data_IF_396938225011
#
_entry.id   IF_396938225011
#
_cell.length_a   1.000
_cell.length_b   1.000
_cell.length_c   1.000
_cell.angle_alpha   90.00
_cell.angle_beta   90.00
_cell.angle_gamma   90.00
#
_symmetry.space_group_name_H-M   'P 1'
#
loop_
_entity.id
_entity.type
_entity.pdbx_description
1 polymer ?
#
# COMPACT_ATOMS: atom_id res chain seq x y z
N UNK A 1 -11.39 27.91 27.35
CA UNK A 1 -10.08 28.49 26.73
C UNK A 1 -9.92 28.27 25.13
N UNK A 2 -9.90 27.89 24.67
CA UNK A 2 -9.69 27.48 23.59
C UNK A 2 -10.66 28.01 21.98
N UNK A 3 -11.92 29.21 22.57
CA UNK A 3 -12.68 29.80 21.97
C UNK A 3 -11.90 30.23 21.06
N UNK A 4 -10.39 31.10 20.65
CA UNK A 4 -10.03 31.52 20.22
C UNK A 4 -8.48 31.06 19.79
N UNK A 5 -8.71 31.14 18.33
CA UNK A 5 -7.13 30.88 17.56
C UNK A 5 -6.14 31.80 17.63
N UNK A 6 -6.02 32.66 18.70
CA UNK A 6 -5.17 33.59 18.99
C UNK A 6 -4.58 32.59 20.02
N UNK A 7 -4.48 31.37 20.51
CA UNK A 7 -3.60 30.43 21.10
C UNK A 7 -3.16 29.66 20.46
N UNK A 8 -2.99 29.22 19.52
CA UNK A 8 -1.88 28.74 18.78
C UNK A 8 -0.47 29.24 18.84
N UNK A 9 -0.29 30.60 18.96
CA UNK A 9 1.01 30.85 18.47
C UNK A 9 1.49 30.91 20.14
N UNK A 10 0.88 30.88 21.16
CA UNK A 10 0.90 30.47 22.60
C UNK A 10 1.66 28.74 22.53
N UNK A 11 0.26 27.89 22.18
CA UNK A 11 1.31 26.45 22.02
C UNK A 11 2.40 26.50 21.29
N UNK A 12 2.98 27.12 20.27
CA UNK A 12 3.33 26.74 19.56
C UNK A 12 4.95 27.28 19.95
N UNK A 13 5.16 28.56 20.25
CA UNK A 13 6.17 28.86 20.68
C UNK A 13 6.40 29.47 22.09
N UNK A 14 5.52 29.04 23.20
CA UNK A 14 5.73 29.18 24.46
C UNK A 14 5.33 28.14 25.53
N UNK A 15 5.62 26.70 24.89
CA UNK A 15 5.16 25.19 25.67
C UNK A 15 4.87 25.48 27.10
N UNK A 16 6.08 25.63 27.76
CA UNK A 16 5.94 25.36 28.85
C UNK A 16 5.25 25.88 29.93
N UNK A 17 5.36 27.81 29.42
CA UNK A 17 3.99 28.44 30.32
C UNK A 17 2.87 28.39 29.89
N UNK A 18 2.47 28.08 28.50
CA UNK A 18 1.39 27.39 28.14
C UNK A 18 0.58 26.73 29.36
N UNK A 19 1.40 25.15 28.65
CA UNK A 19 0.68 24.26 29.78
C UNK A 19 1.15 24.30 31.32
N UNK A 20 1.67 25.68 32.20
CA UNK A 20 1.98 25.18 33.13
C UNK A 20 0.43 25.89 33.77
N UNK A 21 -0.34 27.51 32.81
CA UNK A 21 -1.27 27.68 33.32
C UNK A 21 -2.50 27.08 32.76
N UNK A 22 -2.66 26.09 32.07
CA UNK A 22 -4.24 25.54 31.43
C UNK A 22 -4.33 24.50 32.84
N UNK A 23 -5.73 25.32 32.80
CA UNK A 23 -6.71 24.50 33.78
C UNK A 23 -6.90 23.44 32.80
N UNK A 24 -7.86 22.06 33.57
CA UNK A 24 -8.23 20.89 33.06
C UNK A 24 -8.96 21.91 31.82
N UNK A 25 -9.01 20.66 31.20
CA UNK A 25 -10.32 20.88 30.06
C UNK A 25 -11.40 19.72 30.00
N UNK A 26 -12.14 20.10 29.50
CA UNK A 26 -13.56 18.69 29.39
C UNK A 26 -12.80 18.29 27.93
N UNK A 27 -13.23 17.32 27.62
CA UNK A 27 -13.73 16.83 26.35
C UNK A 27 -14.28 17.18 25.26
N UNK A 28 -15.41 18.07 25.68
CA UNK A 28 -16.00 18.79 24.42
C UNK A 28 -15.82 20.33 24.34
N UNK A 29 -14.48 20.60 25.31
CA UNK A 29 -14.09 22.08 25.27
C UNK A 29 -12.40 21.43 23.98
N UNK A 30 -12.35 20.53 24.45
CA UNK A 30 -10.98 19.71 23.23
C UNK A 30 -11.82 19.39 22.06
N UNK A 31 -12.40 18.93 21.97
CA UNK A 31 -13.97 18.29 20.69
C UNK A 31 -13.63 20.30 19.89
N UNK A 32 -14.15 20.92 20.70
CA UNK A 32 -14.23 22.30 19.79
C UNK A 32 -13.01 22.94 19.68
N UNK A 33 -11.85 22.91 20.06
CA UNK A 33 -10.50 23.22 19.78
C UNK A 33 -9.82 21.86 18.51
N UNK A 34 -10.36 20.95 18.68
CA UNK A 34 -10.32 19.87 17.60
C UNK A 34 -10.44 20.20 15.94
N UNK A 35 -12.33 21.19 16.06
CA UNK A 35 -12.85 20.90 15.16
C UNK A 35 -11.97 22.55 14.34
N UNK A 36 -11.57 23.39 15.19
CA UNK A 36 -11.43 24.99 14.89
C UNK A 36 -9.73 24.69 14.12
N UNK A 37 -9.18 23.54 14.71
CA UNK A 37 -7.85 22.46 14.19
C UNK A 37 -7.65 22.81 12.83
N UNK A 38 -8.90 21.76 12.79
CA UNK A 38 -9.28 20.69 10.94
C UNK A 38 -9.85 21.84 10.29
N UNK A 39 -10.50 23.06 10.90
CA UNK A 39 -10.89 24.12 9.56
C UNK A 39 -10.02 24.43 9.20
N UNK A 40 -8.79 24.84 9.77
CA UNK A 40 -7.62 25.96 9.93
C UNK A 40 -6.41 24.55 9.12
N UNK A 41 -6.32 23.36 9.29
CA UNK A 41 -5.82 22.73 8.67
C UNK A 41 -5.83 22.26 7.01
N UNK A 42 -7.70 22.28 7.04
CA UNK A 42 -8.22 22.37 5.37
C UNK A 42 -7.71 23.68 4.69
N UNK A 43 -8.05 24.64 5.06
CA UNK A 43 -7.37 25.93 4.42
C UNK A 43 -6.29 25.82 3.90
N UNK A 44 -5.48 25.23 5.17
CA UNK A 44 -3.85 25.43 4.92
C UNK A 44 -3.75 24.19 3.23
N UNK A 45 -4.13 22.80 3.38
CA UNK A 45 -4.50 21.97 2.86
C UNK A 45 -4.87 21.99 1.44
N UNK A 46 -5.80 23.23 1.16
CA UNK A 46 -6.48 23.47 0.12
C UNK A 46 -5.74 24.79 -0.96
N UNK A 47 -5.12 25.37 0.04
CA UNK A 47 -4.07 26.48 -0.33
C UNK A 47 -2.93 25.21 -1.00
N UNK A 48 -2.23 24.65 -0.41
CA UNK A 48 -0.99 23.81 -0.45
C UNK A 48 -1.34 22.92 -1.62
N UNK A 49 -2.50 22.27 -2.12
CA UNK A 49 -3.12 21.98 -3.01
C UNK A 49 -2.93 22.41 -4.09
N UNK A 50 -3.60 23.77 -4.32
CA UNK A 50 -3.48 24.56 -5.72
C UNK A 50 -1.95 25.17 -5.78
N UNK A 51 -1.42 25.48 -4.87
CA UNK A 51 0.45 25.80 -5.10
C UNK A 51 0.83 24.41 -6.15
N UNK A 52 0.51 23.14 -5.58
CA UNK A 52 1.09 21.80 -6.05
C UNK A 52 0.20 21.26 -6.96
N UNK A 53 -0.51 22.14 -7.85
CA UNK A 53 -1.46 21.31 -8.90
C UNK A 53 -0.27 21.01 -10.17
N UNK A 54 0.29 21.53 -10.43
CA UNK A 54 1.70 20.69 -11.35
C UNK A 54 2.11 19.14 -10.89
N UNK A 55 2.49 19.47 -9.29
CA UNK A 55 3.09 18.00 -9.62
C UNK A 55 2.16 16.83 -9.34
N UNK A 56 0.72 17.59 -8.86
CA UNK A 56 -0.32 16.66 -8.84
C UNK A 56 -0.90 16.21 -10.49
N UNK A 57 -0.58 17.22 -11.62
CA UNK A 57 -0.83 16.70 -13.08
C UNK A 57 0.33 15.64 -13.81
N UNK A 58 1.56 16.04 -13.09
CA UNK A 58 2.28 15.05 -13.58
C UNK A 58 1.91 13.49 -13.43
N UNK A 59 1.36 13.26 -11.67
CA UNK A 59 1.46 12.15 -11.59
C UNK A 59 -0.01 11.26 -12.36
N UNK A 60 -1.10 12.15 -12.52
CA UNK A 60 -2.04 12.28 -13.67
C UNK A 60 -1.76 11.89 -14.47
N UNK A 61 -0.90 12.73 -15.56
CA UNK A 61 -0.29 12.13 -16.98
C UNK A 61 0.79 10.43 -17.01
N UNK A 62 1.20 10.28 -15.97
CA UNK A 62 1.57 9.09 -15.38
C UNK A 62 1.14 7.88 -15.06
N UNK A 63 -0.26 8.45 -14.87
CA UNK A 63 -1.32 7.51 -14.70
C UNK A 63 -2.02 7.07 -15.30
N UNK A 64 -2.45 8.17 -16.46
CA UNK A 64 -3.19 7.94 -18.17
C UNK A 64 -2.15 7.52 -18.95
N UNK A 65 -1.30 7.41 -19.12
CA UNK A 65 -0.09 5.95 -19.54
C UNK A 65 -0.61 4.60 -19.49
N UNK A 66 -1.10 3.92 -18.39
CA UNK A 66 -1.43 3.03 -17.81
C UNK A 66 -2.54 2.38 -17.52
N UNK A 67 -3.75 3.37 -17.76
CA UNK A 67 -5.31 3.14 -17.87
C UNK A 67 -5.92 3.83 -18.85
N UNK A 68 -5.07 4.66 -19.73
CA UNK A 68 -5.74 5.35 -20.92
C UNK A 68 -6.31 6.59 -21.21
N UNK A 69 -6.53 7.04 -21.65
CA UNK A 69 -6.89 8.74 -22.17
C UNK A 69 -8.31 8.94 -21.79
N UNK A 70 -8.98 8.31 -21.11
CA UNK A 70 -10.55 8.08 -20.97
C UNK A 70 -11.28 8.51 -19.63
N UNK A 71 -10.55 9.57 -18.91
CA UNK A 71 -11.90 9.96 -17.98
C UNK A 71 -11.23 11.79 -17.96
N UNK A 72 -12.69 12.39 -18.09
CA UNK A 72 -13.11 13.77 -18.18
C UNK A 72 -12.59 14.08 -16.29
N UNK A 73 -11.96 13.21 -15.58
CA UNK A 73 -11.74 13.51 -14.10
C UNK A 73 -10.31 14.00 -14.22
N UNK A 74 -9.51 13.50 -15.32
CA UNK A 74 -8.13 13.90 -15.88
C UNK A 74 -7.94 15.21 -16.56
N UNK A 75 -8.35 15.75 -17.39
CA UNK A 75 -8.57 16.93 -17.31
C UNK A 75 -7.81 18.28 -16.56
N UNK A 76 -7.80 19.56 -16.50
CA UNK A 76 -7.41 20.48 -15.66
C UNK A 76 -8.73 20.64 -15.03
N UNK A 77 -9.88 21.23 -15.71
CA UNK A 77 -11.18 21.02 -14.46
C UNK A 77 -11.86 19.85 -14.10
N UNK A 78 -11.02 18.85 -14.49
CA UNK A 78 -11.59 17.68 -13.62
C UNK A 78 -11.07 17.44 -12.20
N UNK A 79 -9.66 17.86 -12.23
CA UNK A 79 -8.23 17.19 -11.53
C UNK A 79 -8.67 19.07 -10.49
N UNK A 80 -9.00 20.28 -10.84
CA UNK A 80 -10.01 20.85 -9.48
C UNK A 80 -11.03 20.52 -8.75
N UNK A 81 -12.24 19.79 -9.76
CA UNK A 81 -13.28 19.36 -8.99
C UNK A 81 -13.11 18.15 -8.25
N UNK A 82 -12.31 17.55 -8.16
CA UNK A 82 -11.62 16.31 -7.16
C UNK A 82 -11.09 16.83 -6.43
N UNK A 83 -10.39 17.81 -6.41
CA UNK A 83 -9.71 18.52 -5.48
C UNK A 83 -10.54 19.30 -4.30
N UNK A 84 -11.53 19.62 -4.69
CA UNK A 84 -12.85 20.19 -3.90
C UNK A 84 -13.42 19.21 -3.41
N UNK A 85 -14.12 18.43 -4.09
CA UNK A 85 -14.51 17.35 -3.46
C UNK A 85 -13.98 16.16 -2.47
N UNK A 86 -12.27 16.10 -2.90
CA UNK A 86 -11.33 15.53 -1.90
C UNK A 86 -11.28 16.12 -0.55
N UNK A 87 -11.19 17.44 -0.74
CA UNK A 87 -10.64 18.65 0.37
C UNK A 87 -12.16 18.49 1.21
N UNK A 88 -13.15 18.94 0.75
CA UNK A 88 -14.63 18.76 1.43
C UNK A 88 -14.88 16.94 2.18
N UNK A 89 -14.38 16.26 1.44
CA UNK A 89 -14.42 14.90 2.14
C UNK A 89 -13.30 14.61 3.75
N UNK A 90 -12.19 15.24 3.25
CA UNK A 90 -11.33 15.09 4.37
C UNK A 90 -11.45 16.01 5.53
N UNK A 91 -11.73 17.05 5.09
CA UNK A 91 -12.62 17.88 6.20
C UNK A 91 -13.45 16.85 7.42
N UNK A 92 -14.51 16.35 6.63
CA UNK A 92 -15.67 15.85 7.37
C UNK A 92 -14.60 13.92 7.80
N UNK A 93 -14.20 13.57 7.42
CA UNK A 93 -13.02 12.56 7.98
C UNK A 93 -12.59 12.87 8.68
N UNK A 94 -11.63 13.81 9.06
CA UNK A 94 -10.61 14.53 10.10
C UNK A 94 -11.15 14.90 10.72
N UNK A 95 -12.32 16.11 11.07
CA UNK A 95 -13.32 15.78 12.16
C UNK A 95 -13.98 14.93 12.74
N UNK A 96 -14.30 13.73 12.13
CA UNK A 96 -14.77 12.91 12.93
C UNK A 96 -13.48 11.60 13.42
N UNK A 97 -13.21 10.98 12.32
CA UNK A 97 -11.99 9.78 12.18
C UNK A 97 -11.01 10.35 13.06
N UNK A 98 -10.77 11.39 12.50
CA UNK A 98 -9.16 11.98 12.93
C UNK A 98 -9.43 12.11 14.54
N UNK A 99 -10.70 12.63 15.20
CA UNK A 99 -10.79 12.30 16.89
C UNK A 99 -11.37 11.31 17.67
N UNK A 100 -11.77 10.50 16.66
CA UNK A 100 -11.97 9.32 17.03
C UNK A 100 -10.36 8.40 17.12
N UNK A 101 -9.20 8.73 16.14
CA UNK A 101 -8.00 8.27 16.48
C UNK A 101 -7.21 8.71 17.69
N UNK A 102 -7.85 9.89 17.77
CA UNK A 102 -7.19 10.93 19.00
C UNK A 102 -7.19 10.14 20.09
N UNK A 103 -8.49 9.90 20.31
CA UNK A 103 -8.95 8.94 21.39
C UNK A 103 -8.15 7.90 22.18
N UNK A 104 -8.34 7.03 20.60
CA UNK A 104 -7.59 5.98 20.73
C UNK A 104 -6.20 5.76 21.40
N UNK A 105 -5.47 7.18 20.84
CA UNK A 105 -4.11 7.23 20.74
C UNK A 105 -4.13 7.60 22.24
N UNK A 106 -4.63 8.77 22.86
CA UNK A 106 -4.72 8.67 24.10
C UNK A 106 -5.13 8.08 25.00
N UNK A 107 -5.70 6.79 24.73
CA UNK A 107 -6.37 5.86 25.37
C UNK A 107 -5.17 4.81 25.68
N UNK A 108 -4.21 4.60 24.77
CA UNK A 108 -2.98 3.85 25.09
C UNK A 108 -2.17 4.23 25.40
N UNK A 109 -2.00 5.98 25.11
CA UNK A 109 -0.91 6.83 25.88
C UNK A 109 -1.27 6.63 27.35
N UNK A 110 -2.71 6.60 27.90
CA UNK A 110 -3.29 6.71 29.18
C UNK A 110 -2.86 5.62 29.92
N UNK A 111 -3.22 4.38 29.80
CA UNK A 111 -2.59 2.88 29.62
C UNK A 111 -1.16 3.27 30.52
N UNK A 112 -0.03 4.45 30.01
CA UNK A 112 1.03 4.15 30.31
C UNK A 112 1.55 5.37 31.57
N UNK A 113 0.61 6.29 31.03
CA UNK A 113 1.10 7.47 32.19
C UNK A 113 -0.29 7.04 33.47
N UNK A 114 -1.19 5.76 33.12
CA UNK A 114 -1.59 5.05 34.61
C UNK A 114 -0.30 4.50 35.89
N UNK A 115 0.57 3.72 34.58
CA UNK A 115 1.00 2.71 34.84
C UNK A 115 2.04 2.98 35.85
N UNK A 116 2.23 4.50 35.31
CA UNK A 116 3.42 5.30 35.71
C UNK A 116 2.90 6.68 36.94
N UNK A 117 1.83 6.42 37.55
CA UNK A 117 1.33 7.22 38.75
C UNK A 117 0.25 8.24 38.47
N UNK A 118 0.08 8.69 37.30
CA UNK A 118 -0.65 9.60 36.32
C UNK A 118 -2.13 9.31 36.32
N UNK A 119 -2.94 10.31 36.28
CA UNK A 119 -4.36 10.12 36.43
C UNK A 119 -5.36 11.42 35.97
N UNK A 120 -6.19 11.39 35.51
CA UNK A 120 -7.52 11.74 34.74
C UNK A 120 -6.83 11.51 33.29
N UNK A 121 -7.98 11.64 32.56
CA UNK A 121 -7.64 10.40 31.08
C UNK A 121 -7.98 11.85 30.29
N UNK A 122 -8.81 13.59 30.54
CA UNK A 122 -8.94 14.38 30.27
C UNK A 122 -7.42 14.62 30.21
N UNK A 123 -6.77 14.72 31.19
CA UNK A 123 -5.14 15.29 30.82
C UNK A 123 -4.05 15.05 30.09
N UNK A 124 -4.57 13.54 29.49
CA UNK A 124 -3.64 12.90 28.86
C UNK A 124 -4.34 12.83 27.38
N UNK A 125 -5.36 13.33 27.13
CA UNK A 125 -6.16 13.77 25.91
C UNK A 125 -6.11 15.38 25.42
N UNK A 126 -5.71 15.81 26.47
CA UNK A 126 -5.45 17.52 26.23
C UNK A 126 -4.27 17.49 25.83
N UNK A 127 -3.08 16.42 26.23
CA UNK A 127 -1.76 16.81 26.37
C UNK A 127 -1.28 16.15 24.44
N UNK A 128 -2.14 15.19 24.43
CA UNK A 128 -2.28 14.49 22.60
C UNK A 128 -3.02 15.48 21.71
N UNK A 129 -3.82 16.28 22.18
CA UNK A 129 -4.46 17.19 21.07
C UNK A 129 -3.80 18.33 20.67
N UNK A 130 -3.07 18.80 22.03
CA UNK A 130 -2.42 20.19 22.36
C UNK A 130 -0.76 19.90 21.26
N UNK A 131 -0.78 18.56 21.38
CA UNK A 131 -0.03 17.96 20.79
C UNK A 131 0.28 17.61 19.22
N UNK A 132 -0.97 17.44 18.61
CA UNK A 132 -1.17 17.43 17.56
C UNK A 132 -1.10 18.46 16.33
N UNK A 133 -0.86 19.71 17.46
CA UNK A 133 -1.13 21.21 16.79
C UNK A 133 -0.08 21.47 15.87
N UNK A 134 1.52 21.30 15.84
CA UNK A 134 1.92 21.64 14.77
C UNK A 134 1.52 20.72 13.37
N UNK A 135 1.25 19.72 13.46
CA UNK A 135 1.44 18.70 12.72
C UNK A 135 -0.06 18.84 11.73
N UNK A 136 -1.09 19.19 12.36
CA UNK A 136 -2.15 20.03 11.58
C UNK A 136 -2.40 21.20 11.15
N UNK A 137 -0.72 22.09 11.54
CA UNK A 137 -0.83 23.36 11.17
C UNK A 137 0.36 22.67 9.58
N UNK A 138 1.35 22.39 9.96
CA UNK A 138 2.79 22.27 9.40
C UNK A 138 2.68 21.03 8.09
N UNK A 139 1.83 20.30 8.89
CA UNK A 139 2.30 19.02 8.07
C UNK A 139 1.83 18.35 6.51
N UNK A 140 1.00 19.52 6.72
CA UNK A 140 0.72 19.82 4.86
C UNK A 140 2.00 20.04 3.85
N UNK A 141 2.45 20.91 4.82
CA UNK A 141 3.90 21.21 3.78
C UNK A 141 4.98 20.00 3.91
N UNK A 142 5.03 19.70 2.41
CA UNK A 142 6.39 18.53 2.38
C UNK A 142 7.76 18.58 2.83
N UNK A 143 8.51 17.77 3.40
CA UNK A 143 9.66 17.88 4.70
C UNK A 143 8.72 18.38 5.93
N UNK A 144 8.27 19.57 5.90
CA UNK A 144 8.40 20.08 6.68
C UNK A 144 7.73 19.53 7.96
N UNK A 145 6.73 18.80 7.36
CA UNK A 145 5.88 17.72 8.34
C UNK A 145 6.12 16.82 9.32
N UNK A 146 7.33 16.38 9.07
CA UNK A 146 8.48 15.67 9.55
C UNK A 146 8.62 16.11 11.13
N UNK A 147 9.43 17.49 11.21
CA UNK A 147 9.84 18.41 11.71
C UNK A 147 8.54 18.61 12.65
N UNK A 148 7.18 19.26 12.09
CA UNK A 148 5.89 19.29 12.70
C UNK A 148 5.42 18.26 13.86
N UNK A 149 5.94 16.96 13.41
CA UNK A 149 5.45 15.56 14.24
C UNK A 149 6.60 15.53 15.23
N UNK A 150 8.33 16.02 14.90
CA UNK A 150 8.66 15.41 16.26
C UNK A 150 8.51 16.68 17.06
N UNK A 151 8.38 17.65 16.58
CA UNK A 151 7.85 19.08 17.90
C UNK A 151 6.65 18.86 18.51
N UNK A 152 5.79 18.19 17.82
CA UNK A 152 4.34 17.76 18.57
C UNK A 152 4.76 16.59 19.30
N UNK A 153 5.51 16.02 18.98
CA UNK A 153 6.07 14.71 20.09
C UNK A 153 6.62 15.72 21.46
N UNK A 154 7.32 16.77 21.03
CA UNK A 154 7.92 17.47 22.41
C UNK A 154 6.92 18.18 23.34
N UNK A 155 6.18 18.84 22.26
CA UNK A 155 4.48 19.19 23.05
C UNK A 155 4.11 18.29 24.12
N UNK A 156 3.73 17.05 23.30
CA UNK A 156 3.02 15.81 24.49
C UNK A 156 4.08 15.20 25.64
N UNK A 157 5.20 15.49 25.02
CA UNK A 157 5.77 15.13 26.71
C UNK A 157 6.04 16.17 27.18
N UNK A 158 6.33 17.63 27.03
CA UNK A 158 5.90 18.83 27.66
C UNK A 158 4.47 18.79 28.85
N UNK A 159 3.21 18.63 27.59
CA UNK A 159 2.09 18.48 28.36
C UNK A 159 1.64 17.52 29.12
N UNK A 160 2.42 16.13 29.07
CA UNK A 160 2.10 14.93 29.72
C UNK A 160 3.10 15.61 31.10
N UNK A 161 4.39 15.95 30.89
CA UNK A 161 5.27 16.56 32.50
C UNK A 161 4.30 17.78 32.87
N UNK A 162 3.51 18.59 32.39
CA UNK A 162 2.65 19.58 33.42
C UNK A 162 1.71 19.37 34.46
N UNK A 163 0.74 18.38 33.49
CA UNK A 163 -0.39 17.92 33.58
C UNK A 163 -0.49 16.81 34.24
N UNK A 164 0.21 16.01 34.19
CA UNK A 164 0.55 14.99 35.41
C UNK A 164 1.36 15.17 36.65
N UNK A 165 2.26 16.07 36.55
CA UNK A 165 3.16 16.59 37.76
C UNK A 165 4.26 15.65 37.64
N UNK A 166 4.68 14.78 36.30
CA UNK A 166 5.67 13.88 36.07
C UNK A 166 6.95 14.89 36.05
N UNK A 167 8.33 14.87 36.41
CA UNK A 167 9.85 15.47 35.92
C UNK A 167 9.50 14.56 34.43
N UNK A 168 10.16 15.90 34.01
CA UNK A 168 10.59 15.60 32.19
C UNK A 168 11.48 14.16 31.82
N UNK A 169 11.82 13.72 32.08
CA UNK A 169 12.80 12.29 31.96
C UNK A 169 11.78 11.04 31.98
N UNK A 170 10.54 11.08 33.49
CA UNK A 170 9.10 10.06 33.80
C UNK A 170 8.17 10.61 32.01
N UNK A 171 8.20 11.53 31.42
CA UNK A 171 6.97 12.08 30.34
C UNK A 171 8.09 11.56 29.47
N UNK A 172 9.13 11.99 29.21
CA UNK A 172 9.96 11.32 28.06
C UNK A 172 9.98 9.30 27.88
N UNK A 173 9.87 9.05 29.32
CA UNK A 173 9.68 7.28 29.27
C UNK A 173 8.05 7.25 28.90
N UNK A 174 7.06 7.98 29.26
CA UNK A 174 5.81 7.60 29.06
C UNK A 174 5.20 7.87 27.85
N UNK A 175 6.17 8.81 26.92
CA UNK A 175 5.25 8.78 25.75
C UNK A 175 6.07 7.99 24.59
N UNK A 176 7.42 7.94 25.23
CA UNK A 176 8.28 6.79 23.82
C UNK A 176 7.87 5.26 24.30
N UNK A 177 7.55 4.81 25.49
CA UNK A 177 7.42 3.59 25.51
C UNK A 177 6.48 2.74 24.73
N UNK A 178 4.96 3.68 24.74
CA UNK A 178 4.16 2.95 23.64
C UNK A 178 4.65 3.41 22.26
N UNK A 179 4.88 4.34 21.87
CA UNK A 179 5.36 4.77 20.73
C UNK A 179 6.10 3.87 20.16
N UNK A 180 7.25 3.25 20.76
CA UNK A 180 7.98 2.18 20.80
C UNK A 180 7.74 0.99 20.28
N UNK A 181 6.74 0.60 21.20
CA UNK A 181 6.23 -0.76 21.06
C UNK A 181 5.22 -0.43 20.13
N UNK A 182 4.19 0.27 19.72
CA UNK A 182 3.28 0.36 18.24
C UNK A 182 4.13 0.30 17.11
N UNK A 183 5.67 1.41 17.01
CA UNK A 183 6.36 1.14 16.42
C UNK A 183 6.70 -0.62 15.33
N UNK A 184 7.07 -1.05 16.92
CA UNK A 184 8.05 -2.41 16.39
C UNK A 184 6.58 -3.34 16.17
N UNK A 185 5.36 -3.27 16.43
CA UNK A 185 4.18 -4.30 16.33
C UNK A 185 4.26 -3.81 15.11
N UNK A 186 3.76 -2.41 14.28
CA UNK A 186 3.51 -1.75 12.90
C UNK A 186 4.37 -2.44 11.59
N UNK A 187 6.16 -2.04 12.40
CA UNK A 187 7.18 -2.61 11.33
C UNK A 187 7.27 -4.14 11.30
N UNK A 188 6.59 -5.29 12.33
CA UNK A 188 6.51 -6.62 12.43
C UNK A 188 5.37 -6.85 11.45
N UNK A 189 4.19 -6.08 11.39
CA UNK A 189 3.10 -6.55 10.51
C UNK A 189 3.44 -6.05 8.77
N UNK A 190 4.05 -4.88 8.48
CA UNK A 190 4.39 -4.57 7.82
C UNK A 190 5.49 -5.46 6.81
N UNK A 191 6.66 -5.99 7.97
CA UNK A 191 7.59 -7.04 6.84
C UNK A 191 6.98 -8.77 6.78
N UNK A 192 5.68 -8.98 7.64
CA UNK A 192 4.62 -10.19 7.52
C UNK A 192 4.26 -10.10 6.17
N UNK A 193 3.43 -9.21 5.92
CA UNK A 193 2.32 -8.54 4.68
C UNK A 193 4.08 -8.46 3.53
N UNK A 194 4.62 -7.92 3.81
CA UNK A 194 5.75 -8.18 2.43
C UNK A 194 6.42 -9.61 2.35
N UNK A 195 6.41 -10.39 3.20
CA UNK A 195 7.25 -11.69 2.80
C UNK A 195 6.12 -12.48 2.57
N UNK A 196 5.19 -12.48 2.59
CA UNK A 196 3.31 -12.89 2.10
C UNK A 196 3.36 -12.68 0.55
N UNK A 197 3.66 -11.53 0.27
CA UNK A 197 3.87 -10.88 -1.37
C UNK A 197 4.75 -11.67 -1.75
N UNK A 198 5.75 -11.26 -1.25
CA UNK A 198 6.88 -12.10 -1.90
C UNK A 198 7.08 -13.67 -2.18
N UNK A 199 6.24 -14.32 -1.25
CA UNK A 199 6.16 -15.69 -1.48
C UNK A 199 5.11 -15.88 -2.48
N UNK A 200 4.09 -14.96 -2.46
CA UNK A 200 2.88 -15.16 -4.08
C UNK A 200 3.43 -15.00 -5.51
N UNK A 201 4.72 -14.06 -5.43
CA UNK A 201 5.18 -13.79 -6.64
C UNK A 201 5.91 -15.47 -7.36
N UNK A 202 6.77 -15.95 -6.20
CA UNK A 202 7.47 -17.01 -6.45
C UNK A 202 6.83 -17.96 -6.69
N UNK A 203 5.35 -18.61 -6.08
CA UNK A 203 4.51 -19.62 -6.49
C UNK A 203 4.31 -19.18 -7.83
N UNK A 204 3.65 -18.08 -8.25
CA UNK A 204 3.06 -17.06 -9.74
C UNK A 204 4.66 -17.79 -10.65
N UNK A 205 5.43 -17.46 -10.41
CA UNK A 205 6.70 -17.61 -11.29
C UNK A 205 7.18 -19.03 -11.43
N UNK A 206 7.08 -19.95 -10.78
CA UNK A 206 6.91 -21.48 -10.75
C UNK A 206 6.02 -21.96 -11.65
N UNK A 207 4.68 -21.36 -11.84
CA UNK A 207 3.53 -21.98 -12.05
C UNK A 207 3.96 -21.39 -13.73
N UNK A 208 4.79 -20.49 -14.16
CA UNK A 208 4.28 -20.17 -15.30
C UNK A 208 5.97 -20.05 -16.20
N UNK A 209 6.93 -20.15 -15.73
CA UNK A 209 8.23 -20.63 -16.02
C UNK A 209 8.40 -21.57 -16.90
N UNK A 210 7.72 -22.35 -17.05
CA UNK A 210 7.72 -23.22 -18.06
C UNK A 210 6.03 -23.84 -19.12
N UNK A 211 5.77 -22.70 -19.22
CA UNK A 211 4.21 -22.54 -19.94
C UNK A 211 4.64 -22.67 -21.06
N UNK A 212 3.89 -23.70 -22.22
CA UNK A 212 3.89 -24.43 -23.29
C UNK A 212 2.67 -23.79 -24.17
N UNK A 213 2.43 -23.50 -25.18
CA UNK A 213 1.71 -23.46 -26.33
C UNK A 213 1.62 -24.11 -27.86
N UNK A 214 0.41 -24.68 -28.31
CA UNK A 214 0.46 -25.09 -29.41
C UNK A 214 -0.02 -24.30 -30.23
N UNK A 215 0.89 -23.77 -31.16
CA UNK A 215 0.88 -22.71 -32.49
C UNK A 215 -0.26 -23.56 -33.21
N UNK A 216 0.53 -24.34 -34.01
CA UNK A 216 0.00 -25.29 -34.59
C UNK A 216 0.09 -27.01 -34.63
N UNK A 217 -1.09 -27.39 -35.39
CA UNK A 217 -0.50 -28.83 -35.22
C UNK A 217 -1.34 -29.68 -36.67
N UNK A 218 -0.49 -29.96 -37.39
CA UNK A 218 -0.83 -30.88 -39.07
C UNK A 218 -0.49 -32.11 -38.75
N UNK A 219 -0.96 -32.99 -39.95
CA UNK A 219 -0.37 -34.31 -40.48
C UNK A 219 -0.38 -34.41 -41.74
N UNK A 220 0.47 -34.61 -42.43
CA UNK A 220 1.01 -34.72 -43.50
C UNK A 220 1.83 -36.17 -43.84
N UNK A 221 1.18 -36.57 -44.54
CA UNK A 221 1.94 -38.39 -44.96
C UNK A 221 2.03 -39.48 -43.65
N UNK A 222 0.93 -38.97 -42.89
CA UNK A 222 0.34 -39.81 -41.75
C UNK A 222 1.43 -39.04 -40.76
N UNK A 223 2.57 -37.98 -40.85
CA UNK A 223 3.31 -37.26 -39.82
C UNK A 223 3.18 -36.38 -39.58
N UNK A 224 2.50 -36.28 -38.14
CA UNK A 224 2.02 -35.26 -37.11
C UNK A 224 2.92 -34.51 -37.04
N UNK A 225 3.26 -33.14 -37.60
CA UNK A 225 4.03 -31.86 -37.30
C UNK A 225 3.20 -30.92 -36.07
N UNK A 226 4.03 -30.73 -35.39
CA UNK A 226 3.68 -29.67 -34.11
C UNK A 226 4.77 -28.48 -34.01
N UNK A 227 4.02 -27.05 -34.06
CA UNK A 227 4.57 -25.96 -33.86
C UNK A 227 4.46 -25.58 -31.79
N UNK A 228 5.40 -25.74 -31.09
CA UNK A 228 5.30 -25.34 -30.33
C UNK A 228 6.11 -24.24 -29.12
N UNK A 229 5.46 -23.27 -28.51
CA UNK A 229 5.32 -22.24 -27.96
C UNK A 229 6.30 -22.32 -27.27
N UNK A 230 7.19 -21.81 -26.41
CA UNK A 230 7.47 -21.81 -24.96
C UNK A 230 6.74 -20.14 -24.36
N UNK A 231 5.62 -20.19 -23.79
CA UNK A 231 5.26 -18.71 -23.50
C UNK A 231 5.42 -18.54 -22.18
N UNK A 232 6.66 -19.41 -21.60
CA UNK A 232 6.96 -19.29 -20.34
C UNK A 232 8.16 -18.40 -20.10
N UNK A 233 8.01 -18.01 -18.60
CA UNK A 233 9.03 -16.72 -18.62
C UNK A 233 10.58 -17.60 -18.32
N UNK A 234 10.92 -19.04 -18.51
CA UNK A 234 11.80 -19.95 -18.40
C UNK A 234 12.39 -20.84 -19.53
N UNK A 235 13.95 -21.14 -19.72
CA UNK A 235 13.98 -22.21 -20.50
C UNK A 235 13.17 -23.44 -20.15
N UNK A 236 12.70 -24.45 -21.07
CA UNK A 236 12.23 -25.65 -20.69
C UNK A 236 13.88 -26.44 -21.29
N UNK A 237 13.98 -27.06 -20.63
CA UNK A 237 15.16 -28.12 -20.89
C UNK A 237 14.90 -29.63 -21.15
N UNK A 238 16.19 -30.05 -22.03
CA UNK A 238 15.92 -30.94 -22.67
C UNK A 238 15.09 -32.25 -22.08
N UNK A 239 14.01 -32.92 -22.60
CA UNK A 239 12.63 -33.46 -22.10
C UNK A 239 12.00 -32.83 -21.06
N UNK A 240 12.23 -31.68 -20.97
CA UNK A 240 10.92 -31.14 -20.34
C UNK A 240 9.61 -30.88 -20.71
N UNK A 241 9.51 -31.16 -21.66
CA UNK A 241 8.48 -31.57 -22.89
C UNK A 241 8.21 -32.53 -23.14
N UNK A 242 6.75 -33.55 -22.69
CA UNK A 242 6.13 -34.50 -23.33
C UNK A 242 5.19 -34.33 -24.10
N UNK A 243 5.34 -35.41 -26.04
CA UNK A 243 4.22 -35.03 -26.15
C UNK A 243 3.07 -36.59 -26.54
N UNK A 244 1.72 -36.68 -26.08
CA UNK A 244 1.37 -37.94 -25.98
C UNK A 244 0.17 -37.65 -27.55
N UNK A 245 0.09 -38.73 -28.06
CA UNK A 245 -1.17 -39.26 -28.63
C UNK A 245 -2.16 -40.35 -28.73
N UNK A 246 -3.23 -39.39 -27.99
CA UNK A 246 -4.47 -40.14 -27.70
C UNK A 246 -4.01 -41.04 -26.18
N UNK A 247 -3.20 -40.28 -25.65
CA UNK A 247 -2.99 -40.63 -24.09
C UNK A 247 -2.01 -41.76 -24.26
N UNK A 248 -1.26 -42.11 -25.33
CA UNK A 248 -0.04 -42.95 -25.20
C UNK A 248 1.06 -41.61 -25.37
N UNK A 249 2.43 -41.88 -24.43
CA UNK A 249 3.43 -41.36 -24.67
C UNK A 249 3.72 -41.36 -26.04
N UNK A 250 4.14 -40.49 -26.38
CA UNK A 250 5.06 -40.76 -28.09
C UNK A 250 6.59 -40.63 -27.85
N UNK A 251 7.25 -41.55 -28.05
CA UNK A 251 8.63 -41.48 -28.27
C UNK A 251 9.23 -41.03 -29.28
N UNK A 252 8.14 -41.01 -30.85
CA UNK A 252 8.33 -40.48 -31.95
C UNK A 252 8.77 -38.88 -31.97
N UNK A 253 8.62 -38.19 -30.67
CA UNK A 253 8.76 -36.44 -30.72
C UNK A 253 10.33 -36.37 -30.10
N UNK A 254 10.89 -37.77 -29.59
CA UNK A 254 12.23 -37.21 -28.95
C UNK A 254 12.41 -36.39 -27.90
N UNK A 255 13.24 -36.61 -27.10
CA UNK A 255 13.97 -34.97 -26.05
C UNK A 255 13.96 -34.11 -27.28
N UNK A 256 12.74 -33.46 -26.97
CA UNK A 256 13.05 -32.30 -27.76
C UNK A 256 13.90 -31.29 -27.60
N UNK A 257 15.13 -30.97 -28.07
CA UNK A 257 16.35 -29.96 -27.43
C UNK A 257 15.72 -29.00 -26.76
N UNK A 258 16.19 -28.12 -25.96
CA UNK A 258 15.99 -27.07 -25.30
C UNK A 258 14.60 -26.01 -25.89
N UNK A 259 13.73 -25.61 -25.36
CA UNK A 259 12.98 -24.51 -26.01
C UNK A 259 13.22 -23.01 -24.95
N UNK A 260 13.88 -21.72 -25.65
CA UNK A 260 14.13 -21.08 -24.67
C UNK A 260 13.12 -20.07 -24.33
N UNK A 261 13.22 -19.44 -23.46
CA UNK A 261 11.75 -18.59 -22.79
C UNK A 261 11.49 -17.79 -24.52
N UNK A 262 10.04 -17.74 -24.31
CA UNK A 262 9.27 -17.08 -25.36
C UNK A 262 9.78 -17.25 -26.84
N UNK A 263 9.74 -18.45 -26.76
CA UNK A 263 10.64 -18.80 -28.31
C UNK A 263 9.70 -19.77 -28.75
N UNK A 264 9.88 -20.01 -30.15
CA UNK A 264 9.28 -21.19 -30.65
C UNK A 264 9.53 -22.26 -31.77
N UNK A 265 9.58 -23.50 -31.34
CA UNK A 265 9.80 -24.76 -31.58
C UNK A 265 9.76 -25.39 -32.91
N UNK A 266 10.07 -26.13 -33.92
CA UNK A 266 8.82 -27.09 -34.67
C UNK A 266 9.36 -28.36 -34.18
N UNK A 267 8.42 -29.00 -33.94
CA UNK A 267 8.58 -30.86 -33.73
C UNK A 267 7.70 -31.83 -34.27
N UNK A 268 8.43 -32.44 -35.57
CA UNK A 268 7.82 -33.25 -36.29
C UNK A 268 7.97 -34.92 -35.87
N UNK A 269 6.78 -35.55 -35.88
CA UNK A 269 6.99 -36.89 -34.82
C UNK A 269 7.30 -37.60 -36.29
N UNK A 270 7.98 -38.86 -36.18
CA UNK A 270 8.95 -39.62 -37.02
C UNK A 270 7.67 -40.69 -37.96
N UNK A 271 7.20 -40.99 -37.13
CA UNK A 271 6.10 -42.19 -37.35
C UNK A 271 5.16 -42.02 -38.04
N UNK A 272 4.60 -42.79 -38.66
CA UNK A 272 3.55 -42.68 -39.66
C UNK A 272 1.90 -43.16 -38.38
N UNK A 273 0.92 -42.19 -38.77
CA UNK A 273 -0.24 -42.82 -38.19
C UNK A 273 -0.91 -43.03 -38.76
N UNK A 274 -2.13 -44.14 -38.23
CA UNK A 274 -3.57 -44.15 -39.18
C UNK A 274 -4.66 -43.09 -39.60
N UNK A 275 -5.12 -43.29 -40.90
CA UNK A 275 -5.90 -42.11 -41.08
C UNK A 275 -6.75 -42.01 -39.98
N UNK A 276 -7.51 -40.67 -39.74
CA UNK A 276 -8.37 -40.09 -38.84
C UNK A 276 -8.16 -39.27 -37.55
N UNK A 277 -8.97 -38.91 -36.56
CA UNK A 277 -8.55 -38.37 -36.03
C UNK A 277 -7.93 -38.71 -34.47
N UNK A 278 -6.89 -37.73 -33.99
CA UNK A 278 -5.59 -37.89 -33.33
C UNK A 278 -6.41 -36.82 -31.98
N UNK A 279 -6.10 -37.13 -31.12
CA UNK A 279 -5.72 -36.09 -29.93
C UNK A 279 -4.43 -36.04 -29.24
N UNK A 280 -3.32 -34.75 -30.08
CA UNK A 280 -2.21 -34.86 -29.29
C UNK A 280 -2.01 -33.51 -27.90
N UNK A 281 -1.78 -34.18 -26.76
CA UNK A 281 -1.27 -33.36 -25.93
C UNK A 281 -0.04 -33.32 -25.51
N UNK A 282 0.07 -32.09 -25.44
CA UNK A 282 1.58 -31.76 -24.79
C UNK A 282 1.79 -30.99 -23.93
N UNK A 283 2.52 -31.44 -22.67
CA UNK A 283 2.63 -31.38 -21.64
C UNK A 283 4.13 -30.94 -21.16
N UNK A 284 4.16 -29.91 -19.96
CA UNK A 284 5.39 -29.21 -19.76
C UNK A 284 4.93 -29.64 -18.08
N UNK A 285 6.11 -29.00 -17.02
CA UNK A 285 6.23 -28.72 -16.19
C UNK A 285 5.26 -27.87 -15.03
N UNK A 286 4.92 -26.92 -15.99
CA UNK A 286 3.69 -25.83 -15.58
C UNK A 286 2.53 -26.17 -16.32
N UNK A 287 2.31 -26.64 -17.55
CA UNK A 287 0.44 -27.00 -17.97
C UNK A 287 0.64 -27.92 -19.05
N UNK A 288 -0.38 -28.01 -19.48
CA UNK A 288 -0.43 -29.09 -20.48
C UNK A 288 -1.35 -28.46 -21.73
N UNK A 289 -1.10 -28.56 -22.98
CA UNK A 289 -1.97 -28.03 -23.79
C UNK A 289 -2.78 -29.48 -24.73
N UNK A 290 -3.96 -29.15 -25.14
CA UNK A 290 -4.38 -30.43 -26.28
C UNK A 290 -4.96 -29.53 -27.09
N UNK A 291 -4.14 -30.45 -28.81
CA UNK A 291 -4.90 -30.11 -30.08
C UNK A 291 -5.59 -31.28 -30.52
N UNK A 292 -7.17 -31.19 -31.55
CA UNK A 292 -7.28 -32.38 -32.48
C UNK A 292 -6.63 -32.34 -33.73
N UNK A 293 -5.94 -33.31 -34.35
CA UNK A 293 -5.45 -33.32 -35.41
C UNK A 293 -6.00 -34.60 -36.62
N UNK A 294 -6.24 -33.96 -37.27
CA UNK A 294 -6.81 -34.84 -38.42
C UNK A 294 -5.43 -35.30 -39.64
N UNK A 295 -5.44 -36.85 -39.53
CA UNK A 295 -4.40 -37.72 -40.89
C UNK A 295 -5.45 -38.05 -41.75
N UNK A 296 -4.99 -37.85 -43.06
CA UNK A 296 -5.93 -38.10 -44.15
C UNK A 296 -4.45 -39.57 -44.80
#
# INVERSE_FOLDING_TARGET
MFDDLKIIPKILFDPVNFFSKLKEQSIGELYKFWVQLSLVNVLIGFVVSLLNVKAWMEIVERLADIIGPISPLLSTSGVFLFNVIFTIISFFLMITLGFVFIIIISFILHIFVYIFGGRGFEKTLTAVVIGMTPTAILGQIPLVGIFAGLYGLILEIVGVSKLHKFSIIRSIAVVLIPLIILGLIIGALIAATALLYLSSINSINELTSSTISIIDASCINGKITLIISNTGTSDIADGGIKVFIDGSLSDDYGTLDPINSQSNKVAVGITSYDSGKHIVTVTSSSNSEDRIVYCD
#
